data_IF_568506758100
#
_entry.id   IF_568506758100
#
_cell.length_a   1.000
_cell.length_b   1.000
_cell.length_c   1.000
_cell.angle_alpha   90.00
_cell.angle_beta   90.00
_cell.angle_gamma   90.00
#
_symmetry.space_group_name_H-M   'P 1'
#
loop_
_entity.id
_entity.type
_entity.pdbx_description
1 polymer ?
#
# COMPACT_ATOMS: atom_id res chain seq x y z
N UNK A 1 -10.96 14.13 7.82
CA UNK A 1 -10.01 14.35 9.17
C UNK A 1 -8.48 14.73 9.13
N UNK A 2 -8.07 15.15 9.18
CA UNK A 2 -6.20 15.52 8.67
C UNK A 2 -5.45 15.02 9.09
N UNK A 3 -5.63 13.86 9.95
CA UNK A 3 -4.58 12.62 9.89
C UNK A 3 -4.50 11.54 8.95
N UNK A 4 -5.48 11.86 7.99
CA UNK A 4 -5.08 11.04 7.04
C UNK A 4 -4.20 11.80 6.06
N UNK A 5 -4.25 13.56 5.92
CA UNK A 5 -3.27 13.94 5.08
C UNK A 5 -2.36 13.83 5.58
N UNK A 6 -1.51 13.75 6.57
CA UNK A 6 -0.20 13.92 7.02
C UNK A 6 0.40 12.51 7.05
N UNK A 7 -0.84 11.01 7.72
CA UNK A 7 -0.21 9.48 7.26
C UNK A 7 0.29 9.15 6.21
N UNK A 8 -0.11 10.01 5.29
CA UNK A 8 0.32 9.85 3.51
C UNK A 8 0.82 11.00 2.89
N UNK A 9 1.60 11.84 3.26
CA UNK A 9 3.33 12.48 2.74
C UNK A 9 4.10 11.21 2.86
N UNK A 10 5.07 11.97 1.80
CA UNK A 10 6.26 11.64 1.39
C UNK A 10 6.93 12.38 2.50
N UNK A 11 8.28 11.37 2.86
CA UNK A 11 8.93 12.10 3.64
C UNK A 11 10.31 12.77 2.81
N UNK A 12 10.36 14.13 3.20
CA UNK A 12 11.56 14.68 2.99
C UNK A 12 13.03 14.06 3.16
N UNK A 13 13.74 13.68 2.13
CA UNK A 13 15.42 13.22 2.46
C UNK A 13 16.60 14.17 2.98
N UNK A 14 17.36 14.43 3.27
CA UNK A 14 18.46 14.95 3.51
C UNK A 14 18.46 16.17 2.25
N UNK A 15 18.91 15.42 0.82
CA UNK A 15 19.04 15.89 -0.20
C UNK A 15 17.87 17.20 -0.71
N UNK A 16 16.73 17.17 0.11
CA UNK A 16 15.55 17.69 -0.87
C UNK A 16 14.73 16.76 -1.25
N UNK A 17 14.75 15.86 -1.81
CA UNK A 17 14.17 14.52 -2.73
C UNK A 17 12.97 13.92 -1.97
N UNK A 18 11.87 13.65 -2.26
CA UNK A 18 10.71 13.09 -1.72
C UNK A 18 10.82 11.58 -1.80
N UNK A 19 10.93 10.93 -0.54
CA UNK A 19 10.88 9.87 -0.71
C UNK A 19 9.91 9.00 -1.10
N UNK A 20 9.41 7.28 -1.75
CA UNK A 20 8.27 7.10 -1.56
C UNK A 20 7.59 6.35 -0.37
N UNK A 21 7.89 6.82 0.92
CA UNK A 21 7.66 6.41 2.18
C UNK A 21 7.26 7.41 3.12
N UNK A 22 6.04 7.08 3.85
CA UNK A 22 5.46 8.25 4.98
C UNK A 22 6.05 7.51 6.17
N UNK A 23 4.74 8.47 7.08
CA UNK A 23 4.20 7.53 8.44
C UNK A 23 3.88 6.07 8.67
N UNK A 24 5.09 5.15 7.91
CA UNK A 24 4.71 3.91 8.08
C UNK A 24 3.64 3.24 6.73
N UNK A 25 3.62 3.92 5.71
CA UNK A 25 3.37 3.82 4.25
C UNK A 25 3.97 3.76 3.45
N UNK A 26 4.33 2.97 2.52
CA UNK A 26 4.93 3.17 1.17
C UNK A 26 3.74 3.83 0.19
N UNK A 27 4.41 4.45 -0.36
CA UNK A 27 3.55 5.72 -1.38
C UNK A 27 3.72 5.50 -2.47
N UNK A 28 3.00 5.29 -3.54
CA UNK A 28 3.11 5.00 -5.10
C UNK A 28 2.10 5.64 -5.53
N UNK A 29 1.86 5.51 -7.22
CA UNK A 29 1.26 5.74 -8.15
C UNK A 29 0.53 4.58 -8.89
N UNK A 30 -0.31 3.99 -8.72
CA UNK A 30 -0.73 2.35 -9.78
C UNK A 30 -1.43 2.74 -10.61
N UNK A 31 -1.32 2.96 -11.78
CA UNK A 31 -2.44 2.82 -13.09
C UNK A 31 -3.19 4.16 -12.89
N UNK A 32 -2.49 5.57 -12.60
CA UNK A 32 -3.11 6.98 -12.42
C UNK A 32 -3.68 6.79 -10.81
N UNK A 33 -3.50 5.99 -9.96
CA UNK A 33 -4.52 6.29 -8.85
C UNK A 33 -3.36 6.25 -8.05
N UNK A 34 -3.65 6.94 -6.48
CA UNK A 34 -2.74 7.25 -5.51
C UNK A 34 -3.12 6.22 -4.71
N UNK A 35 -1.82 5.49 -4.20
CA UNK A 35 -1.88 4.37 -3.02
C UNK A 35 -1.25 4.43 -2.44
N UNK A 36 -1.78 4.00 -1.08
CA UNK A 36 -0.61 3.71 0.18
C UNK A 36 -0.97 2.67 0.46
N UNK A 37 0.32 2.03 0.82
CA UNK A 37 0.46 0.55 1.11
C UNK A 37 1.44 -0.09 2.15
N UNK A 38 1.06 -1.44 2.70
CA UNK A 38 2.78 -1.77 3.79
C UNK A 38 2.36 -3.15 3.73
N UNK A 39 3.43 -3.93 3.67
CA UNK A 39 3.33 -5.35 4.38
C UNK A 39 3.66 -5.45 5.61
N UNK A 40 3.39 -7.10 5.92
CA UNK A 40 3.67 -7.84 6.91
C UNK A 40 4.38 -8.77 6.85
N UNK A 41 5.21 -9.09 8.12
CA UNK A 41 5.75 -10.66 7.82
C UNK A 41 6.10 -11.18 9.71
N UNK A 42 5.55 -11.97 9.51
CA UNK A 42 5.79 -12.85 11.42
C UNK A 42 5.92 -14.31 10.87
N UNK A 43 6.84 -14.88 11.84
CA UNK A 43 6.80 -16.36 11.19
C UNK A 43 5.44 -17.04 11.32
N UNK A 44 5.79 -17.80 9.80
CA UNK A 44 4.54 -18.14 9.21
C UNK A 44 3.25 -17.71 8.70
N UNK A 45 3.82 -15.87 9.00
CA UNK A 45 2.35 -15.02 8.41
C UNK A 45 3.17 -14.32 6.99
N UNK A 46 2.18 -13.55 6.02
CA UNK A 46 2.65 -12.97 5.36
C UNK A 46 1.36 -11.87 5.22
N UNK A 47 0.93 -10.62 5.23
CA UNK A 47 0.39 -9.64 4.85
C UNK A 47 0.75 -8.93 4.00
N UNK A 48 -0.80 -7.93 3.59
CA UNK A 48 -0.83 -7.00 2.40
C UNK A 48 -1.94 -6.02 2.71
N UNK A 49 -1.27 -4.31 2.82
CA UNK A 49 -2.87 -3.66 2.53
C UNK A 49 -2.37 -2.97 1.89
N UNK A 50 -3.54 -2.43 0.99
CA UNK A 50 -3.43 -1.41 -0.74
C UNK A 50 -4.63 -0.58 0.11
N UNK A 51 -4.32 0.12 -0.22
CA UNK A 51 -5.28 1.56 -0.30
C UNK A 51 -5.25 2.48 -1.16
N UNK A 52 -6.72 2.66 -2.11
CA UNK A 52 -6.32 3.34 -2.93
C UNK A 52 -7.62 4.46 -2.64
N UNK A 53 -7.04 5.61 -2.13
CA UNK A 53 -7.13 6.41 -1.30
C UNK A 53 -8.59 7.42 -1.90
N UNK A 54 -8.65 7.84 -3.52
CA UNK A 54 -9.64 8.54 -4.18
C UNK A 54 -10.59 8.11 -4.16
N UNK A 55 -10.58 6.49 -4.52
CA UNK A 55 -11.08 5.25 -5.04
C UNK A 55 -11.95 4.99 -3.95
N UNK A 56 -11.65 5.67 -2.54
CA UNK A 56 -12.05 4.20 -1.31
C UNK A 56 -12.16 3.05 -1.60
N UNK A 57 -11.18 2.26 -2.20
CA UNK A 57 -11.03 1.06 -2.17
C UNK A 57 -9.97 0.96 -1.40
N UNK A 58 -9.97 -0.39 -0.57
CA UNK A 58 -8.91 -0.97 0.63
C UNK A 58 -8.92 -2.29 -0.30
N UNK A 59 -8.02 -3.11 -0.30
CA UNK A 59 -7.73 -4.38 -0.30
C UNK A 59 -6.56 -4.79 0.99
N UNK A 60 -7.06 -5.57 1.44
CA UNK A 60 -6.02 -6.34 2.35
C UNK A 60 -6.10 -8.54 1.96
N UNK A 61 -5.19 -8.58 1.93
CA UNK A 61 -4.64 -9.70 2.15
C UNK A 61 -3.82 -10.37 2.77
N UNK A 62 -3.96 -11.60 3.98
CA UNK A 62 -3.81 -12.05 4.91
C UNK A 62 -3.35 -13.46 4.80
N UNK A 63 -2.14 -14.56 4.78
CA UNK A 63 -1.82 -15.84 4.71
C UNK A 63 -1.16 -16.16 5.57
N UNK A 64 -1.22 -17.17 6.02
CA UNK A 64 -0.86 -17.99 7.05
C UNK A 64 0.65 -18.79 6.10
N UNK A 65 0.95 -18.62 5.46
CA UNK A 65 1.81 -19.01 4.34
C UNK A 65 3.38 -18.34 4.21
N UNK A 66 4.47 -18.59 5.13
CA UNK A 66 5.76 -17.82 4.80
C UNK A 66 5.80 -17.54 3.99
N UNK A 67 5.72 -18.26 2.70
CA UNK A 67 6.64 -18.22 1.69
C UNK A 67 5.74 -17.21 0.23
N UNK A 68 4.24 -17.42 0.93
CA UNK A 68 3.41 -16.76 0.11
C UNK A 68 4.00 -14.79 -0.23
N UNK A 69 2.86 -14.42 -1.27
CA UNK A 69 3.27 -13.36 -1.92
C UNK A 69 1.73 -12.21 -2.07
N UNK A 70 1.04 -11.92 -0.71
CA UNK A 70 -0.09 -10.68 -0.87
C UNK A 70 -0.30 -9.77 -1.37
N UNK A 71 1.54 -8.91 -1.27
CA UNK A 71 1.25 -8.33 -2.40
C UNK A 71 1.02 -7.97 -3.58
N UNK A 72 2.01 -9.27 -4.63
CA UNK A 72 1.60 -9.33 -6.03
C UNK A 72 0.07 -10.04 -5.81
N UNK A 73 -0.78 -10.66 -4.90
CA UNK A 73 -2.22 -11.18 -5.23
C UNK A 73 -3.08 -9.50 -4.96
N UNK A 74 -2.51 -8.95 -3.78
CA UNK A 74 -3.70 -7.32 -4.04
C UNK A 74 -3.53 -6.97 -5.21
N UNK A 75 -1.92 -7.04 -6.01
CA UNK A 75 -1.89 -6.08 -7.19
C UNK A 75 -3.12 -7.29 -8.28
N UNK A 76 -3.28 -7.97 -8.15
CA UNK A 76 -4.22 -8.76 -9.46
C UNK A 76 -5.52 -8.31 -8.89
N UNK A 77 -5.97 -8.56 -7.39
CA UNK A 77 -7.20 -8.51 -7.14
C UNK A 77 -7.71 -6.40 -7.58
N UNK A 78 -6.52 -5.64 -7.29
CA UNK A 78 -6.46 -4.59 -8.02
C UNK A 78 -7.47 -4.69 -9.27
N UNK A 79 -6.27 -5.30 -10.09
CA UNK A 79 -6.82 -5.11 -11.82
C UNK A 79 -8.01 -5.55 -11.83
N UNK A 80 -8.72 -6.27 -10.93
CA UNK A 80 -9.99 -7.15 -11.37
C UNK A 80 -11.48 -5.74 -10.64
N UNK A 81 -10.77 -4.89 -9.97
CA UNK A 81 -11.62 -4.31 -9.02
C UNK A 81 -12.16 -2.47 -10.06
N UNK A 82 -10.87 -2.47 -10.58
CA UNK A 82 -10.78 -1.47 -11.68
C UNK A 82 -11.10 -1.73 -13.04
N UNK A 83 -11.29 -2.91 -13.11
CA UNK A 83 -11.51 -3.45 -14.70
C UNK A 83 -12.58 -3.13 -15.50
N UNK A 84 -13.30 -1.92 -15.19
CA UNK A 84 -14.45 -0.99 -15.98
C UNK A 84 -13.45 0.18 -16.76
#
# INVERSE_FOLDING_TARGET
REWKVQGYQPTPLSDGKLSSYGFGWGIDKRDGRQLVSHGGAWVGFRTHISRYIEDRVTIVVLSNLANSDPGSLSREISKLVFAE
#
